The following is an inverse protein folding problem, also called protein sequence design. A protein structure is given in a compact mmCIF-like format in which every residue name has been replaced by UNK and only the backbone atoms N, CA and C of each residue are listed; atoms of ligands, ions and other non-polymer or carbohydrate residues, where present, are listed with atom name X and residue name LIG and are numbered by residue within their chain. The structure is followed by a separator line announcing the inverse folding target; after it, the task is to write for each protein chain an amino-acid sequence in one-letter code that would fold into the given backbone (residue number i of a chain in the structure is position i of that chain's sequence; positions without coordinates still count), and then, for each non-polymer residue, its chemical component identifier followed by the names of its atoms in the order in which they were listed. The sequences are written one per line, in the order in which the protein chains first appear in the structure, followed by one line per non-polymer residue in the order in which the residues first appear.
data_IF_313391209617
#
_entry.id   IF_313391209617
#
_cell.length_a   1.000
_cell.length_b   1.000
_cell.length_c   1.000
_cell.angle_alpha   90.00
_cell.angle_beta   90.00
_cell.angle_gamma   90.00
#
_symmetry.space_group_name_H-M   'P 1'
#
loop_
_entity.id
_entity.type
_entity.pdbx_description
1 polymer ?
#
# COMPACT_ATOMS: atom_id res chain seq x y z
N UNK A 1 -5.33 18.86 -22.10
CA UNK A 1 -5.43 17.58 -20.79
C UNK A 1 -4.68 16.62 -22.24
N UNK A 2 -3.39 16.59 -21.18
CA UNK A 2 -2.72 14.78 -22.52
C UNK A 2 -2.83 13.91 -21.62
N UNK A 3 -2.78 12.72 -22.34
CA UNK A 3 -3.20 11.17 -22.02
C UNK A 3 -2.70 11.28 -20.90
N UNK A 4 -1.23 11.88 -19.93
CA UNK A 4 -0.58 11.86 -18.88
C UNK A 4 -1.66 12.35 -18.05
N UNK A 5 -2.09 12.94 -18.29
CA UNK A 5 -3.33 14.09 -17.04
C UNK A 5 -4.49 13.02 -16.77
N UNK A 6 -4.90 12.15 -17.55
CA UNK A 6 -5.76 11.44 -17.56
C UNK A 6 -5.35 10.02 -16.69
N UNK A 7 -4.18 9.33 -16.97
CA UNK A 7 -3.90 7.95 -16.48
C UNK A 7 -3.35 8.74 -15.17
N UNK A 8 -2.61 9.63 -14.68
CA UNK A 8 -1.89 10.03 -13.61
C UNK A 8 -2.70 10.36 -12.58
N UNK A 9 -3.79 11.18 -12.99
CA UNK A 9 -5.41 10.68 -11.68
C UNK A 9 -5.85 9.57 -11.42
N UNK A 10 -5.95 8.26 -12.69
CA UNK A 10 -6.03 7.03 -12.47
C UNK A 10 -5.45 6.32 -11.16
N UNK A 11 -3.92 6.50 -11.33
CA UNK A 11 -2.54 6.23 -10.37
C UNK A 11 -3.24 6.48 -9.57
N UNK A 12 -3.22 7.95 -8.88
CA UNK A 12 -3.54 8.62 -8.18
C UNK A 12 -4.36 8.10 -7.11
N UNK A 13 -5.46 7.75 -7.54
CA UNK A 13 -6.65 7.00 -7.27
C UNK A 13 -6.67 5.90 -6.65
N UNK A 14 -5.80 4.99 -6.93
CA UNK A 14 -5.28 3.72 -6.53
C UNK A 14 -4.30 3.78 -5.49
N UNK A 15 -3.55 4.34 -5.69
CA UNK A 15 -2.15 5.24 -4.53
C UNK A 15 -3.29 6.09 -3.43
N UNK A 16 -3.93 6.67 -3.34
CA UNK A 16 -4.93 7.00 -2.59
C UNK A 16 -5.54 6.14 -1.73
N UNK A 17 -6.46 4.74 -2.15
CA UNK A 17 -6.85 4.01 -1.57
C UNK A 17 -5.63 3.10 -0.62
N UNK A 18 -4.62 2.76 -1.28
CA UNK A 18 -3.81 2.44 -0.36
C UNK A 18 -3.51 3.04 0.80
N UNK A 19 -3.45 4.03 0.61
CA UNK A 19 -3.33 5.06 1.31
C UNK A 19 -4.12 5.28 2.80
N UNK A 20 -5.39 5.43 2.11
CA UNK A 20 -6.21 5.24 3.21
C UNK A 20 -6.80 4.02 3.41
N UNK A 21 -6.45 2.53 2.81
CA UNK A 21 -6.58 1.32 3.86
C UNK A 21 -5.28 1.13 4.98
N UNK A 22 -4.01 1.54 4.71
CA UNK A 22 -3.59 1.51 5.92
C UNK A 22 -3.43 2.06 6.71
N UNK A 23 -3.80 3.66 6.49
CA UNK A 23 -4.46 4.74 7.65
C UNK A 23 -5.46 3.65 8.22
N UNK A 24 -6.39 3.49 7.78
CA UNK A 24 -7.96 2.42 8.38
C UNK A 24 -7.40 1.26 9.64
N UNK A 25 -6.44 0.84 8.52
CA UNK A 25 -6.26 -0.48 9.40
C UNK A 25 -4.88 -0.37 10.54
N UNK A 26 -4.38 0.86 10.57
CA UNK A 26 -3.41 1.48 11.43
C UNK A 26 -4.48 2.22 13.10
N UNK A 27 -5.08 2.82 12.63
CA UNK A 27 -6.85 3.05 13.18
C UNK A 27 -7.22 2.28 13.88
N UNK A 28 -7.49 0.75 13.29
CA UNK A 28 -8.32 0.40 14.08
C UNK A 28 -7.45 -1.05 14.96
N UNK A 29 -5.91 -1.32 14.51
CA UNK A 29 -5.08 -1.84 15.70
C UNK A 29 -4.98 -0.92 17.19
N UNK A 30 -4.97 0.87 16.86
CA UNK A 30 -4.97 1.63 17.87
C UNK A 30 -6.17 1.63 18.41
N UNK A 31 -7.27 1.79 18.49
CA UNK A 31 -8.44 1.59 18.90
C UNK A 31 -8.51 0.76 19.25
N UNK A 32 -8.36 -0.59 18.80
CA UNK A 32 -8.61 -2.17 19.63
C UNK A 32 -7.40 -2.30 20.46
N UNK A 33 -6.62 -1.54 21.23
CA UNK A 33 -5.41 -1.92 21.82
C UNK A 33 -6.14 -2.29 23.47
N UNK A 34 -6.46 -3.21 23.59
CA UNK A 34 -7.01 -3.54 24.26
C UNK A 34 -7.75 -5.29 24.16
N UNK A 35 -7.82 -5.61 22.98
CA UNK A 35 -7.92 -6.56 22.98
C UNK A 35 -7.06 -7.16 21.44
N UNK A 36 -5.76 -6.68 21.71
CA UNK A 36 -4.55 -7.38 20.25
C UNK A 36 -3.57 -7.29 20.95
N UNK A 37 -3.06 -8.75 20.95
CA UNK A 37 -1.92 -9.17 21.33
C UNK A 37 -1.01 -8.53 20.36
N UNK A 38 -0.34 -7.67 21.11
CA UNK A 38 0.91 -6.84 20.24
C UNK A 38 1.93 -7.36 19.50
N UNK A 39 2.67 -7.13 18.54
CA UNK A 39 3.52 -7.46 17.76
C UNK A 39 3.99 -6.61 16.66
N UNK A 40 5.12 -5.67 17.09
CA UNK A 40 5.78 -4.89 16.27
C UNK A 40 6.09 -4.36 14.88
N UNK A 41 6.72 -5.89 14.15
CA UNK A 41 7.27 -5.98 12.99
C UNK A 41 6.22 -5.55 12.00
N UNK A 42 3.89 -5.65 11.43
CA UNK A 42 3.79 -5.81 11.02
C UNK A 42 3.20 -4.08 11.24
N UNK A 43 3.56 -3.18 12.23
CA UNK A 43 3.53 -2.19 12.53
C UNK A 43 4.41 -1.21 11.89
N UNK A 44 5.85 -1.85 11.91
CA UNK A 44 6.48 -1.15 11.04
C UNK A 44 6.47 -1.20 9.50
N UNK A 45 5.95 -2.49 9.32
CA UNK A 45 5.98 -2.81 7.78
C UNK A 45 4.65 -1.74 7.22
N UNK A 46 4.01 -1.55 8.08
CA UNK A 46 2.60 -0.80 7.75
C UNK A 46 2.62 0.41 8.10
N UNK A 47 3.58 1.74 8.56
CA UNK A 47 3.94 2.61 8.74
C UNK A 47 5.23 2.57 6.96
N UNK A 48 5.89 1.57 6.78
CA UNK A 48 6.77 1.80 5.89
C UNK A 48 6.56 1.41 4.17
N UNK A 49 4.62 0.98 4.65
CA UNK A 49 3.62 0.68 3.27
C UNK A 49 3.03 2.23 3.11
N UNK A 50 3.05 3.05 4.05
CA UNK A 50 2.79 4.70 4.24
C UNK A 50 3.47 5.01 3.12
N UNK A 51 4.65 5.05 4.15
CA UNK A 51 5.87 6.26 3.47
C UNK A 51 6.30 6.30 2.09
N UNK A 52 6.17 4.84 1.55
CA UNK A 52 6.91 4.62 0.20
C UNK A 52 5.23 5.12 -0.26
N UNK A 53 4.00 4.56 -0.05
CA UNK A 53 3.42 5.35 -0.73
C UNK A 53 3.26 6.67 -1.24
N UNK A 54 3.38 7.33 -0.21
CA UNK A 54 3.60 9.05 -0.28
C UNK A 54 4.85 9.37 -1.39
N UNK A 55 5.56 8.36 -1.23
CA UNK A 55 7.14 8.83 -1.83
C UNK A 55 6.67 8.71 -3.58
N UNK A 56 6.18 7.24 -3.67
CA UNK A 56 5.93 6.89 -5.06
C UNK A 56 4.68 8.07 -5.63
N UNK A 57 3.72 8.52 -4.72
CA UNK A 57 2.82 9.70 -5.11
C UNK A 57 3.78 11.09 -5.56
N UNK A 58 5.08 11.54 -4.56
CA UNK A 58 5.19 12.44 -4.77
C UNK A 58 6.44 12.51 -6.01
N UNK A 59 6.67 10.99 -6.47
CA UNK A 59 7.91 10.87 -7.00
C UNK A 59 6.95 11.55 -8.97
N UNK A 60 5.72 10.36 -9.13
CA UNK A 60 5.34 10.87 -9.91
C UNK A 60 5.05 12.57 -10.22
N UNK A 61 5.25 13.28 -9.38
CA UNK A 61 5.23 14.86 -9.77
C UNK A 61 6.68 15.35 -10.30
N UNK A 62 7.67 14.72 -10.59
CA UNK A 62 8.64 14.81 -10.98
C UNK A 62 9.37 13.99 -12.31
N UNK A 63 8.10 13.05 -12.54
CA UNK A 63 8.09 12.64 -13.95
C UNK A 63 7.65 13.43 -15.05
N UNK A 64 6.64 14.40 -14.82
CA UNK A 64 5.54 14.59 -16.13
C UNK A 64 6.37 15.87 -17.21
N UNK A 65 7.65 15.37 -17.41
CA UNK A 65 7.72 16.38 -18.59
C UNK A 65 8.54 14.88 -19.69
N UNK A 66 8.80 14.23 -19.07
CA UNK A 66 10.07 13.16 -19.49
C UNK A 66 9.66 11.90 -20.67
N UNK A 67 8.02 11.41 -19.94
CA UNK A 67 7.69 10.03 -20.52
C UNK A 67 6.70 10.34 -21.91
N UNK A 68 7.05 9.63 -22.66
CA UNK A 68 6.30 9.36 -23.59
C UNK A 68 5.16 8.16 -23.28
N UNK A 69 4.03 8.25 -23.06
CA UNK A 69 2.62 7.21 -22.75
C UNK A 69 2.12 6.45 -23.97
N UNK A 70 2.43 5.69 -23.27
CA UNK A 70 2.09 4.17 -24.26
C UNK A 70 1.02 3.35 -23.29
N UNK A 71 0.05 2.27 -24.13
CA UNK A 71 -0.81 1.87 -23.57
C UNK A 71 -0.42 0.49 -22.49
N UNK A 72 0.92 0.17 -23.27
CA UNK A 72 2.04 -0.81 -22.05
C UNK A 72 2.74 -0.24 -20.83
N UNK A 73 3.48 0.98 -21.34
CA UNK A 73 3.92 1.96 -20.18
C UNK A 73 3.17 2.19 -19.03
N UNK A 74 2.00 2.58 -19.22
CA UNK A 74 0.81 2.98 -18.66
C UNK A 74 0.31 1.62 -17.60
N UNK A 75 0.17 0.12 -18.27
CA UNK A 75 0.20 -0.66 -17.19
C UNK A 75 1.23 -1.37 -16.58
N UNK A 76 2.96 -0.88 -16.87
CA UNK A 76 3.85 -0.82 -15.88
C UNK A 76 3.95 0.21 -14.88
N UNK A 77 3.28 0.97 -14.88
CA UNK A 77 3.29 2.55 -14.33
C UNK A 77 1.66 1.97 -12.93
N UNK A 78 0.96 1.22 -13.90
CA UNK A 78 -0.12 0.95 -12.82
C UNK A 78 0.31 -0.28 -11.63
N UNK A 79 0.88 -1.11 -12.07
CA UNK A 79 1.12 -2.51 -11.00
C UNK A 79 1.66 -1.75 -9.99
N UNK A 80 2.47 -0.49 -9.78
CA UNK A 80 3.21 0.01 -8.58
C UNK A 80 2.13 0.23 -7.32
N UNK A 81 1.01 1.73 -7.79
CA UNK A 81 0.07 1.63 -7.07
C UNK A 81 -0.99 0.37 -6.41
N UNK A 82 -1.22 -0.57 -7.48
CA UNK A 82 -2.09 -1.76 -7.50
C UNK A 82 -1.75 -2.73 -5.79
N UNK A 83 0.06 -2.64 -6.38
CA UNK A 83 1.41 -3.85 -5.57
C UNK A 83 1.06 -3.03 -3.92
N UNK A 84 0.87 -1.92 -3.78
CA UNK A 84 0.80 -0.51 -2.31
C UNK A 84 -0.42 -0.92 -1.93
N UNK A 85 -1.37 -1.01 -2.61
CA UNK A 85 -2.70 -1.34 -2.46
C UNK A 85 -2.94 -2.97 -1.70
N UNK A 86 -2.36 -4.03 -2.12
CA UNK A 86 -2.25 -5.39 -1.87
C UNK A 86 -1.33 -4.93 -0.66
N UNK A 87 -0.29 -4.65 -0.44
CA UNK A 87 0.73 -4.62 0.63
C UNK A 87 0.03 -4.00 1.76
N UNK A 88 -0.63 -2.85 1.43
CA UNK A 88 -1.57 -2.09 2.92
C UNK A 88 -2.62 -2.80 3.52
N UNK A 89 -3.48 -4.36 2.23
CA UNK A 89 -4.39 -4.70 2.50
C UNK A 89 -3.47 -6.37 3.85
N UNK A 90 -2.41 -6.52 3.00
CA UNK A 90 -1.77 -8.01 3.91
C UNK A 90 -0.98 -7.25 5.09
N UNK A 91 -0.25 -6.00 5.12
CA UNK A 91 0.41 -5.80 6.34
C UNK A 91 -0.23 -5.90 7.77
N UNK A 92 -1.53 -5.65 7.60
CA UNK A 92 -2.60 -5.63 9.34
C UNK A 92 -4.15 -6.26 8.63
N UNK A 93 -4.14 -6.62 10.40
CA UNK A 93 -5.46 -7.44 9.63
C UNK A 93 -6.85 -6.31 9.37
N UNK A 94 -8.13 -6.99 8.98
CA UNK A 94 -8.93 -6.25 8.91
C UNK A 94 -9.76 -6.12 10.42
N UNK A 95 -10.97 -5.36 10.56
CA UNK A 95 -11.46 -5.01 12.08
C UNK A 95 -12.71 -5.93 12.36
N UNK A 96 -12.65 -6.89 11.90
CA UNK A 96 -13.75 -7.89 11.92
C UNK A 96 -13.42 -8.66 13.15
N UNK A 97 -12.20 -8.65 13.83
CA UNK A 97 -12.34 -9.90 14.55
C UNK A 97 -12.31 -9.18 15.78
N UNK A 98 -12.96 -9.78 16.64
CA UNK A 98 -13.29 -10.34 18.26
C UNK A 98 -11.84 -9.54 19.12
N UNK A 99 -11.05 -10.71 19.05
CA UNK A 99 -9.21 -10.79 19.28
C UNK A 99 -8.50 -10.80 17.91
N UNK A 100 -7.40 -9.65 18.24
CA UNK A 100 -6.40 -9.25 17.15
C UNK A 100 -5.01 -9.77 17.66
N UNK A 101 -4.66 -11.06 17.33
CA UNK A 101 -3.46 -11.54 17.12
C UNK A 101 -2.00 -11.15 15.82
N UNK A 102 -1.47 -10.14 16.12
CA UNK A 102 -0.82 -9.35 14.80
C UNK A 102 0.36 -10.29 14.99
N UNK A 103 0.88 -10.88 15.70
CA UNK A 103 2.11 -12.50 15.76
C UNK A 103 1.32 -12.98 14.66
N UNK A 104 0.20 -13.85 14.71
CA UNK A 104 -0.55 -14.38 14.10
C UNK A 104 -0.84 -14.63 12.76
N UNK A 105 -1.22 -13.34 12.62
CA UNK A 105 -2.00 -12.60 11.49
C UNK A 105 -0.40 -12.27 10.58
N UNK A 106 0.72 -11.68 10.95
CA UNK A 106 2.09 -11.34 10.53
C UNK A 106 2.74 -12.80 10.00
N UNK A 107 2.83 -13.96 10.92
CA UNK A 107 3.19 -15.43 10.35
C UNK A 107 2.41 -15.88 9.22
N UNK A 108 0.96 -15.66 9.26
CA UNK A 108 0.13 -16.18 8.69
C UNK A 108 0.47 -15.80 6.88
N UNK A 109 0.33 -14.34 6.90
CA UNK A 109 0.54 -13.66 5.80
C UNK A 109 1.94 -13.15 5.09
N UNK A 110 3.25 -13.42 6.02
CA UNK A 110 4.26 -13.10 5.57
C UNK A 110 4.85 -13.48 4.23
N UNK A 111 4.15 -14.52 3.56
CA UNK A 111 5.13 -15.02 2.16
C UNK A 111 4.39 -14.46 1.47
N UNK A 112 2.81 -13.80 1.59
CA UNK A 112 2.14 -13.12 0.51
C UNK A 112 2.67 -11.52 0.52
N UNK A 113 2.53 -11.61 1.60
CA UNK A 113 3.36 -10.03 1.92
C UNK A 113 4.79 -10.01 1.22
N UNK A 114 5.90 -10.85 1.35
CA UNK A 114 6.81 -10.52 0.90
C UNK A 114 7.11 -11.39 -0.65
N UNK A 115 6.06 -11.69 -0.59
CA UNK A 115 5.78 -11.82 -2.28
C UNK A 115 5.33 -10.63 -3.38
N UNK A 116 4.51 -9.92 -2.80
CA UNK A 116 3.62 -8.68 -2.93
C UNK A 116 5.17 -7.67 -3.20
N UNK A 117 5.86 -7.64 -2.64
CA UNK A 117 7.18 -7.04 -2.38
C UNK A 117 8.17 -6.81 -3.25
N UNK A 118 8.43 -8.32 -3.38
CA UNK A 118 9.40 -8.92 -4.18
C UNK A 118 9.13 -8.21 -5.86
N UNK A 119 7.95 -7.97 -5.92
CA UNK A 119 7.40 -7.48 -7.77
C UNK A 119 7.28 -6.07 -7.59
N UNK A 120 7.39 -5.31 -6.25
CA UNK A 120 7.16 -4.04 -6.48
C UNK A 120 8.72 -3.58 -6.48
N UNK A 121 8.39 -2.90 -8.25
CA UNK A 121 9.52 -1.90 -8.94
C UNK A 121 9.97 -0.91 -8.41
N UNK A 122 11.32 -0.78 -7.76
CA UNK A 122 11.73 0.15 -6.75
C UNK A 122 12.59 1.37 -7.62
#
# INVERSE_FOLDING_TARGET
MTAFDYLSVLLSIVLGLAIANVLTRLAAVVTARERVDFYWPPLAWAIWVFFISVQHWWAQWGERHTQTWSFGAFWLELLVPVDLFLLSALVLPAVEEERLDLGEWYFRNRAWFYGVMFFLPV
#
